data_IF_020509191960
#
_entry.id   IF_020509191960
#
_cell.length_a   1.000
_cell.length_b   1.000
_cell.length_c   1.000
_cell.angle_alpha   90.00
_cell.angle_beta   90.00
_cell.angle_gamma   90.00
#
_symmetry.space_group_name_H-M   'P 1'
#
loop_
_entity.id
_entity.type
_entity.pdbx_description
1 polymer ?
#
# COMPACT_ATOMS: atom_id res chain seq x y z
N UNK A 1 -14.45 -5.79 9.59
CA UNK A 1 -15.08 -4.27 9.54
C UNK A 1 -15.48 -4.78 7.97
N UNK A 2 -16.97 -4.02 8.02
CA UNK A 2 -18.20 -4.39 6.70
C UNK A 2 -17.97 -3.27 6.15
N UNK A 3 -17.97 -3.10 4.95
CA UNK A 3 -17.63 -1.76 4.20
C UNK A 3 -18.87 -1.55 3.17
N UNK A 4 -19.69 -0.89 3.07
CA UNK A 4 -20.87 -0.58 2.04
C UNK A 4 -20.50 0.50 1.44
N UNK A 5 -19.71 0.12 0.09
CA UNK A 5 -19.40 1.63 -0.91
C UNK A 5 -19.47 0.64 -1.67
N UNK A 6 -20.18 1.52 -3.67
CA UNK A 6 -20.44 0.53 -4.48
C UNK A 6 -19.00 0.90 -4.95
N UNK A 7 -18.51 -0.52 -5.57
CA UNK A 7 -16.66 -0.76 -6.35
C UNK A 7 -16.68 0.61 -7.25
N UNK A 8 -17.49 1.09 -7.99
CA UNK A 8 -17.26 2.75 -8.64
C UNK A 8 -17.02 3.81 -7.91
N UNK A 9 -17.06 3.82 -6.54
CA UNK A 9 -16.88 4.50 -5.46
C UNK A 9 -15.25 4.30 -5.06
N UNK A 10 -15.19 3.23 -4.80
CA UNK A 10 -13.91 2.30 -4.66
C UNK A 10 -12.86 2.84 -5.53
N UNK A 11 -13.12 2.42 -6.99
CA UNK A 11 -12.32 2.50 -7.90
C UNK A 11 -11.79 4.31 -8.29
N UNK A 12 -12.30 4.56 -7.65
CA UNK A 12 -11.71 6.27 -7.96
C UNK A 12 -10.92 6.77 -6.55
N UNK A 13 -10.80 5.74 -5.33
CA UNK A 13 -9.68 5.97 -4.68
C UNK A 13 -8.18 5.22 -4.69
N UNK A 14 -7.29 6.14 -5.24
CA UNK A 14 -5.85 5.45 -6.10
C UNK A 14 -5.10 5.63 -4.38
N UNK A 15 -4.43 4.11 -4.48
CA UNK A 15 -4.00 3.60 -3.41
C UNK A 15 -2.84 4.00 -3.45
N UNK A 16 -1.86 4.42 -2.51
CA UNK A 16 -0.15 4.71 -2.39
C UNK A 16 0.53 3.36 -1.63
N UNK A 17 0.98 2.17 -1.59
CA UNK A 17 1.36 1.50 -0.42
C UNK A 17 2.84 1.92 -0.30
N UNK A 18 3.07 2.27 0.47
CA UNK A 18 4.75 2.76 1.25
C UNK A 18 5.35 2.36 1.87
N UNK A 19 6.27 1.29 1.60
CA UNK A 19 7.45 0.11 2.21
C UNK A 19 8.77 0.88 2.69
N UNK A 20 9.23 0.90 3.82
CA UNK A 20 10.31 1.46 3.42
C UNK A 20 11.20 -0.15 3.87
N UNK A 21 12.33 -0.61 2.94
CA UNK A 21 12.98 -1.88 3.14
C UNK A 21 14.06 -1.28 3.41
N UNK A 22 14.82 -1.58 4.46
CA UNK A 22 15.86 -1.62 5.13
C UNK A 22 16.95 -2.87 4.04
N UNK A 23 17.91 -2.48 3.58
CA UNK A 23 18.74 -3.53 3.37
C UNK A 23 17.85 -3.75 1.61
N UNK A 24 17.03 -3.48 1.39
CA UNK A 24 15.97 -3.87 0.07
C UNK A 24 15.40 -4.93 0.62
N UNK A 25 15.21 -5.30 1.82
CA UNK A 25 14.77 -6.70 1.74
C UNK A 25 13.15 -6.81 2.72
N UNK A 26 12.55 -8.01 2.39
CA UNK A 26 11.87 -8.34 3.25
C UNK A 26 10.86 -9.38 3.32
N UNK A 27 10.23 -9.72 4.29
CA UNK A 27 9.90 -11.34 5.03
C UNK A 27 8.89 -12.13 3.81
N UNK A 28 9.18 -12.98 3.52
CA UNK A 28 8.28 -14.02 2.80
C UNK A 28 6.33 -13.67 2.59
N UNK A 29 6.22 -13.61 4.37
CA UNK A 29 4.75 -13.58 4.24
C UNK A 29 4.35 -12.19 3.67
N UNK A 30 4.87 -11.01 4.30
CA UNK A 30 4.96 -9.84 3.46
C UNK A 30 4.97 -9.57 1.54
N UNK A 31 6.11 -10.63 1.26
CA UNK A 31 5.79 -10.77 -0.11
C UNK A 31 4.29 -11.53 -1.09
N UNK A 32 3.85 -12.50 0.05
CA UNK A 32 3.02 -13.25 -0.09
C UNK A 32 1.14 -12.04 -0.20
N UNK A 33 1.53 -11.34 0.84
CA UNK A 33 0.25 -10.50 1.46
C UNK A 33 0.07 -8.96 -0.03
N UNK A 34 1.52 -8.80 -0.57
CA UNK A 34 1.37 -7.88 -1.43
C UNK A 34 0.82 -8.33 -2.64
N UNK A 35 1.38 -9.63 -2.96
CA UNK A 35 1.21 -10.46 -4.43
C UNK A 35 -0.59 -10.90 -4.45
N UNK A 36 -1.13 -11.08 -3.15
CA UNK A 36 -2.42 -10.68 -3.31
C UNK A 36 -3.08 -9.98 -3.58
N UNK A 37 -2.20 -8.95 -2.97
CA UNK A 37 -3.59 -7.60 -2.81
C UNK A 37 -3.15 -7.16 -4.24
N UNK A 38 -2.21 -7.22 -5.32
CA UNK A 38 -2.17 -6.97 -6.37
C UNK A 38 -2.89 -7.55 -7.26
N UNK A 39 -3.10 -8.59 -7.10
CA UNK A 39 -4.12 -9.52 -7.42
C UNK A 39 -5.31 -9.17 -7.92
N UNK A 40 -5.46 -8.90 -6.46
CA UNK A 40 -7.01 -8.64 -6.57
C UNK A 40 -7.12 -7.17 -6.49
N UNK A 41 -6.54 -6.63 -6.84
CA UNK A 41 -6.76 -4.75 -7.23
C UNK A 41 -7.17 -5.16 -8.58
N UNK A 42 -6.25 -5.91 -9.58
CA UNK A 42 -6.52 -6.32 -10.73
C UNK A 42 -7.56 -6.61 -11.14
N UNK A 43 -8.08 -7.90 -10.80
CA UNK A 43 -9.36 -8.65 -10.75
C UNK A 43 -10.88 -7.41 -10.71
N UNK A 44 -10.51 -6.58 -9.62
CA UNK A 44 -11.38 -5.40 -9.55
C UNK A 44 -11.14 -4.23 -10.31
N UNK A 45 -10.28 -3.90 -11.06
CA UNK A 45 -10.00 -2.94 -11.85
C UNK A 45 -9.46 -2.01 -10.32
N UNK A 46 -8.88 -1.99 -9.46
CA UNK A 46 -8.23 -0.94 -8.35
C UNK A 46 -7.10 -0.13 -8.77
N UNK A 47 -6.95 1.04 -8.62
CA UNK A 47 -5.63 1.30 -8.61
C UNK A 47 -4.82 1.36 -7.60
N UNK A 48 -4.19 0.73 -7.30
CA UNK A 48 -2.88 0.04 -6.12
C UNK A 48 -1.47 0.18 -5.89
N UNK A 49 -0.27 1.10 -6.43
CA UNK A 49 0.54 1.13 -6.46
C UNK A 49 1.57 0.88 -5.07
N UNK A 50 2.53 0.22 -5.53
CA UNK A 50 3.84 -0.15 -4.35
C UNK A 50 4.88 0.42 -4.57
N UNK A 51 5.20 1.53 -3.27
CA UNK A 51 6.52 2.32 -3.31
C UNK A 51 7.54 1.78 -2.53
N UNK A 52 8.40 1.52 -2.78
CA UNK A 52 9.60 1.08 -1.84
C UNK A 52 10.82 1.82 -1.80
N UNK A 53 11.26 2.34 -0.77
CA UNK A 53 12.42 2.89 -0.55
C UNK A 53 13.40 1.87 0.18
N UNK A 54 14.17 1.52 -0.45
CA UNK A 54 16.12 0.79 -0.29
C UNK A 54 16.58 1.68 0.57
N UNK A 55 17.59 1.11 1.24
CA UNK A 55 18.40 1.00 1.77
C UNK A 55 18.63 2.69 2.48
N UNK A 56 17.42 3.03 3.27
CA UNK A 56 17.36 4.01 3.97
C UNK A 56 17.71 3.37 5.29
N UNK A 57 18.43 3.84 6.45
CA UNK A 57 18.32 3.47 7.79
C UNK A 57 17.64 4.40 8.76
N UNK A 58 16.70 5.43 8.28
CA UNK A 58 16.34 6.69 9.25
C UNK A 58 14.71 6.43 9.22
N UNK A 59 14.03 5.63 10.34
CA UNK A 59 12.81 5.35 9.99
C UNK A 59 12.29 6.78 9.93
N UNK A 60 12.11 7.61 10.64
CA UNK A 60 12.04 8.98 9.71
C UNK A 60 11.63 9.99 8.88
N UNK A 61 13.24 9.75 8.08
CA UNK A 61 13.62 10.18 7.01
C UNK A 61 13.20 9.14 5.95
N UNK A 62 12.91 7.73 5.97
CA UNK A 62 12.33 7.03 5.38
C UNK A 62 10.84 7.55 4.89
N UNK A 63 10.17 7.43 6.25
CA UNK A 63 8.57 7.98 5.66
C UNK A 63 8.33 8.87 5.28
N UNK A 64 9.19 10.34 5.66
CA UNK A 64 8.76 11.53 5.09
C UNK A 64 9.50 11.50 3.65
N UNK A 65 10.09 11.29 2.93
CA UNK A 65 10.33 10.70 2.19
C UNK A 65 9.31 9.98 1.19
N UNK A 66 9.22 8.83 1.44
CA UNK A 66 7.16 8.29 1.10
C UNK A 66 6.50 9.57 0.93
N UNK A 67 5.98 10.47 2.10
CA UNK A 67 5.04 10.86 2.22
C UNK A 67 4.88 12.26 0.88
N UNK A 68 6.37 12.63 1.02
CA UNK A 68 6.40 13.52 -0.11
C UNK A 68 6.36 12.91 -1.21
N UNK A 69 6.81 11.77 -1.53
CA UNK A 69 6.39 11.61 -3.34
C UNK A 69 5.12 11.00 -3.13
N UNK A 70 3.81 10.57 -2.25
CA UNK A 70 2.68 10.85 -2.16
C UNK A 70 2.15 11.76 -2.33
N UNK A 71 2.66 12.87 -1.83
CA UNK A 71 1.84 14.00 -2.55
C UNK A 71 2.47 14.33 -3.56
N UNK A 72 3.14 14.37 -3.85
CA UNK A 72 3.21 14.71 -6.16
C UNK A 72 2.61 13.99 -6.69
N UNK A 73 2.18 12.47 -6.25
CA UNK A 73 1.58 12.05 -7.25
C UNK A 73 0.17 11.89 -7.32
N UNK A 74 -0.65 11.43 -8.09
CA UNK A 74 -1.95 11.42 -8.22
C UNK A 74 -2.84 10.77 -7.62
N UNK A 75 -2.56 10.04 -6.42
CA UNK A 75 -2.84 9.25 -5.44
C UNK A 75 -3.58 9.75 -4.61
N UNK A 76 -4.55 9.18 -4.06
CA UNK A 76 -5.41 9.69 -2.97
C UNK A 76 -5.32 9.35 -2.04
N UNK A 77 -5.17 8.27 -1.74
CA UNK A 77 -4.93 6.82 -0.08
C UNK A 77 -3.71 6.72 0.01
N UNK A 78 -2.55 7.00 1.54
CA UNK A 78 -1.64 6.36 1.68
C UNK A 78 -1.94 5.63 2.74
N UNK A 79 -1.23 4.63 2.05
CA UNK A 79 -0.99 3.48 3.47
C UNK A 79 0.21 3.08 3.98
N UNK A 80 1.15 2.97 4.73
CA UNK A 80 2.47 2.95 4.89
C UNK A 80 2.19 1.15 5.59
N UNK A 81 2.74 0.11 5.00
CA UNK A 81 3.25 -1.29 5.10
C UNK A 81 4.58 -1.23 5.57
N UNK A 82 4.96 -2.06 6.55
CA UNK A 82 6.43 -2.28 6.98
C UNK A 82 6.55 -3.42 6.26
N UNK A 83 7.58 -3.59 5.85
CA UNK A 83 8.66 -5.06 4.99
C UNK A 83 8.57 -6.34 5.99
N UNK A 84 8.16 -6.07 7.28
CA UNK A 84 7.70 -7.74 8.21
C UNK A 84 6.72 -7.54 7.90
N UNK A 85 5.43 -7.45 7.83
CA UNK A 85 3.89 -7.32 7.78
C UNK A 85 3.55 -8.28 7.26
N UNK A 86 2.42 -9.25 7.85
CA UNK A 86 1.48 -10.11 6.89
C UNK A 86 0.29 -9.31 6.94
N UNK A 87 -0.44 -9.12 6.01
CA UNK A 87 -1.89 -8.75 6.23
C UNK A 87 -2.38 -9.34 5.16
N UNK A 88 -3.79 -9.14 5.48
CA UNK A 88 -5.24 -9.65 4.72
C UNK A 88 -5.21 -8.34 3.47
N UNK A 89 -5.31 -9.05 2.24
CA UNK A 89 -5.22 -7.75 1.24
C UNK A 89 -7.15 -7.55 1.05
N UNK A 90 -7.81 -7.83 2.05
CA UNK A 90 -9.70 -7.40 2.23
C UNK A 90 -9.42 -5.79 2.96
N UNK A 91 -8.44 -6.35 3.88
CA UNK A 91 -8.58 -5.08 4.86
C UNK A 91 -7.34 -4.07 4.44
N UNK A 92 -7.03 -3.62 3.59
CA UNK A 92 -6.07 -2.66 3.03
C UNK A 92 -7.79 -2.07 2.21
N UNK A 93 -8.42 -2.84 1.55
CA UNK A 93 -9.24 -2.40 0.31
C UNK A 93 -10.55 -2.16 1.08
N UNK A 94 -10.61 -2.68 2.82
CA UNK A 94 -11.64 -2.26 3.06
C UNK A 94 -11.49 -0.79 3.74
N UNK A 95 -10.19 -0.48 4.56
CA UNK A 95 -9.72 1.18 4.77
C UNK A 95 -9.72 1.79 3.62
N UNK A 96 -9.57 1.65 2.65
CA UNK A 96 -9.91 2.46 1.92
C UNK A 96 -10.97 2.80 1.46
N UNK A 97 -12.19 2.17 1.84
CA UNK A 97 -13.59 2.57 1.25
C UNK A 97 -14.00 2.88 2.74
N UNK A 98 -13.28 3.18 3.38
CA UNK A 98 -13.94 4.72 4.51
C UNK A 98 -13.90 5.67 4.32
#
# INVERSE_FOLDING_TARGET
>A
MEVKIAIEELRKRKIFVATPMYGGMCCGMYTKSTADLATMSTQYALDVRFFYLFNESLITRARNYLVDEFLRSPYTHLMFIDSDIHFNPNDVLSLAAL
#
